data_IF_931508158679
#
_entry.id   IF_931508158679
#
_cell.length_a   1.000
_cell.length_b   1.000
_cell.length_c   1.000
_cell.angle_alpha   90.00
_cell.angle_beta   90.00
_cell.angle_gamma   90.00
#
_symmetry.space_group_name_H-M   'P 1'
#
loop_
_entity.id
_entity.type
_entity.pdbx_description
1 polymer ?
#
# COMPACT_ATOMS: atom_id res chain seq x y z
N UNK A 1 -11.81 -15.33 -54.89
CA UNK A 1 -11.26 -15.05 -53.71
C UNK A 1 -11.39 -14.08 -52.78
N UNK A 2 -11.17 -13.49 -51.78
CA UNK A 2 -11.52 -12.35 -51.22
C UNK A 2 -10.56 -11.04 -51.45
N UNK A 3 -9.41 -11.67 -52.29
CA UNK A 3 -8.62 -11.22 -52.93
C UNK A 3 -9.36 -10.43 -54.26
N UNK A 4 -9.97 -11.02 -54.92
CA UNK A 4 -10.82 -10.08 -55.85
C UNK A 4 -10.37 -11.18 -57.33
N UNK A 5 -9.41 -12.38 -57.14
CA UNK A 5 -8.81 -13.01 -57.99
C UNK A 5 -10.56 -13.68 -58.40
N UNK A 6 -10.22 -14.51 -59.70
CA UNK A 6 -11.42 -15.48 -60.06
C UNK A 6 -10.37 -16.82 -61.06
N UNK A 7 -11.00 -18.12 -60.50
CA UNK A 7 -10.42 -19.73 -61.04
C UNK A 7 -11.58 -19.83 -61.50
N UNK A 8 -11.24 -20.09 -63.47
CA UNK A 8 -11.79 -20.99 -64.06
C UNK A 8 -11.34 -22.21 -64.09
N UNK A 9 -12.41 -23.09 -64.16
CA UNK A 9 -12.06 -24.67 -64.72
C UNK A 9 -12.73 -25.44 -65.53
N UNK A 10 -12.02 -25.92 -66.70
CA UNK A 10 -12.54 -26.78 -67.33
C UNK A 10 -13.31 -27.97 -67.20
N UNK A 11 -14.36 -28.53 -67.43
CA UNK A 11 -15.19 -29.86 -66.99
C UNK A 11 -14.34 -31.05 -67.03
N UNK A 12 -14.58 -31.45 -65.98
CA UNK A 12 -14.40 -32.82 -65.49
C UNK A 12 -12.38 -32.26 -64.71
N UNK A 13 -12.45 -31.34 -64.40
CA UNK A 13 -11.12 -31.02 -63.25
C UNK A 13 -11.75 -30.43 -62.33
N UNK A 14 -10.62 -30.93 -61.07
CA UNK A 14 -11.21 -30.31 -59.78
C UNK A 14 -10.35 -29.16 -59.17
N UNK A 15 -11.38 -28.41 -58.51
CA UNK A 15 -10.49 -27.00 -57.60
C UNK A 15 -10.20 -27.45 -56.44
N UNK A 16 -9.34 -27.36 -56.14
CA UNK A 16 -8.46 -27.67 -54.71
C UNK A 16 -8.48 -26.47 -53.78
N UNK A 17 -9.38 -27.09 -52.59
CA UNK A 17 -9.63 -26.45 -51.56
C UNK A 17 -8.71 -26.98 -50.19
N UNK A 18 -7.70 -25.49 -50.48
CA UNK A 18 -6.85 -26.12 -48.99
C UNK A 18 -6.51 -25.45 -47.48
N UNK A 19 -6.31 -25.69 -46.73
CA UNK A 19 -5.76 -24.80 -45.74
C UNK A 19 -4.93 -23.78 -45.45
N UNK A 20 -4.51 -23.50 -44.74
CA UNK A 20 -3.10 -22.64 -44.20
C UNK A 20 -1.45 -23.49 -44.10
N UNK A 21 -2.40 -24.50 -43.72
CA UNK A 21 -1.32 -25.24 -42.99
C UNK A 21 -0.73 -24.56 -41.77
N UNK A 22 -1.75 -24.36 -41.20
CA UNK A 22 -1.54 -23.71 -39.44
C UNK A 22 -2.51 -24.00 -38.72
N UNK A 23 -3.24 -22.38 -38.86
CA UNK A 23 -4.74 -22.32 -38.51
C UNK A 23 -6.28 -22.66 -38.57
N UNK A 24 -6.02 -22.64 -40.19
CA UNK A 24 -7.33 -23.68 -41.24
C UNK A 24 -6.94 -24.72 -41.80
N UNK A 25 -7.91 -25.89 -41.05
CA UNK A 25 -7.49 -27.58 -41.58
C UNK A 25 -9.14 -27.53 -42.22
N UNK A 26 -8.88 -28.04 -43.96
CA UNK A 26 -9.54 -28.57 -44.69
C UNK A 26 -9.46 -30.04 -44.92
N UNK A 27 -10.59 -30.60 -44.85
CA UNK A 27 -10.87 -32.06 -45.21
C UNK A 27 -12.10 -32.70 -45.75
N UNK A 28 -11.93 -33.69 -46.91
CA UNK A 28 -12.80 -34.23 -47.59
C UNK A 28 -13.35 -35.66 -47.10
N UNK A 29 -14.58 -36.00 -46.41
CA UNK A 29 -15.11 -37.23 -46.18
C UNK A 29 -16.60 -37.74 -47.03
N UNK A 30 -16.74 -38.66 -47.03
CA UNK A 30 -18.05 -39.24 -47.95
C UNK A 30 -18.62 -38.13 -48.17
N UNK A 31 -18.31 -37.46 -49.21
CA UNK A 31 -18.69 -35.99 -50.56
C UNK A 31 -18.20 -34.42 -49.09
N UNK A 32 -18.13 -34.83 -48.05
CA UNK A 32 -18.43 -33.36 -46.92
C UNK A 32 -17.22 -33.02 -47.19
N UNK A 33 -16.97 -31.66 -47.61
CA UNK A 33 -15.94 -30.53 -46.85
C UNK A 33 -16.30 -30.26 -45.32
N UNK A 34 -15.31 -30.33 -44.76
CA UNK A 34 -15.14 -30.06 -42.95
C UNK A 34 -14.02 -29.04 -43.40
N UNK A 35 -14.39 -27.25 -42.99
CA UNK A 35 -13.25 -26.82 -42.28
C UNK A 35 -13.26 -26.59 -40.98
N UNK A 36 -12.15 -26.95 -40.30
CA UNK A 36 -11.99 -26.31 -38.83
C UNK A 36 -10.79 -25.45 -38.63
N UNK A 37 -10.76 -24.34 -37.57
CA UNK A 37 -10.05 -24.39 -36.96
C UNK A 37 -8.98 -25.17 -36.52
N UNK A 38 -7.76 -24.93 -36.16
CA UNK A 38 -6.64 -25.47 -35.48
C UNK A 38 -6.73 -25.27 -33.81
N UNK A 39 -6.82 -26.29 -32.88
CA UNK A 39 -7.00 -25.93 -31.32
C UNK A 39 -6.07 -25.36 -30.94
N UNK A 40 -4.72 -25.07 -31.74
CA UNK A 40 -3.97 -24.10 -31.08
C UNK A 40 -4.01 -23.24 -32.65
N UNK A 41 -4.19 -21.50 -32.14
CA UNK A 41 -4.05 -20.75 -33.00
C UNK A 41 -2.62 -19.69 -33.19
N UNK A 42 -2.12 -19.54 -34.00
CA UNK A 42 -0.62 -18.57 -34.13
C UNK A 42 -1.30 -17.44 -35.32
N UNK A 43 -0.98 -16.45 -35.04
CA UNK A 43 -1.00 -15.51 -35.69
C UNK A 43 0.42 -14.83 -36.00
N UNK A 44 0.36 -14.02 -36.79
CA UNK A 44 1.73 -13.71 -37.75
C UNK A 44 2.34 -12.07 -36.45
N UNK A 45 3.62 -11.51 -36.24
CA UNK A 45 3.91 -10.54 -35.59
C UNK A 45 2.70 -9.27 -35.50
N UNK A 46 2.42 -8.87 -36.94
CA UNK A 46 1.41 -8.36 -36.40
C UNK A 46 -0.13 -8.48 -36.39
N UNK A 47 -0.09 -9.56 -35.74
CA UNK A 47 -1.45 -10.41 -35.66
C UNK A 47 -1.86 -10.08 -34.44
N UNK A 48 -3.30 -10.00 -34.29
CA UNK A 48 -3.94 -9.37 -33.39
C UNK A 48 -5.32 -10.44 -33.06
N UNK A 49 -5.73 -10.75 -31.47
CA UNK A 49 -7.35 -10.73 -31.81
C UNK A 49 -8.32 -9.23 -30.87
N UNK A 50 -8.84 -9.02 -31.42
CA UNK A 50 -9.77 -7.59 -30.70
C UNK A 50 -11.26 -7.95 -30.41
N UNK A 51 -11.67 -7.56 -29.46
CA UNK A 51 -13.06 -7.75 -29.03
C UNK A 51 -13.59 -6.70 -28.28
N UNK A 52 -14.65 -5.93 -28.67
CA UNK A 52 -15.07 -4.44 -28.30
C UNK A 52 -13.83 -4.06 -28.16
N UNK A 53 -13.46 -3.27 -27.02
CA UNK A 53 -12.44 -2.52 -26.42
C UNK A 53 -11.37 -3.32 -26.18
N UNK A 54 -11.37 -4.65 -26.18
CA UNK A 54 -10.13 -5.68 -26.34
C UNK A 54 -9.12 -5.51 -26.96
N UNK A 55 -7.89 -6.04 -26.69
CA UNK A 55 -6.83 -6.45 -27.53
C UNK A 55 -5.96 -6.99 -27.30
N UNK A 56 -5.57 -8.44 -27.65
CA UNK A 56 -4.35 -9.26 -27.26
C UNK A 56 -3.36 -9.00 -28.41
N UNK A 57 -2.30 -8.86 -28.49
CA UNK A 57 -1.40 -8.73 -29.47
C UNK A 57 0.52 -9.24 -28.89
N UNK A 58 1.40 -9.40 -29.88
CA UNK A 58 2.59 -8.86 -29.20
C UNK A 58 2.93 -8.92 -27.75
N UNK A 59 2.37 -7.47 -27.75
CA UNK A 59 2.85 -6.95 -26.42
C UNK A 59 2.19 -7.17 -25.24
N UNK A 60 0.85 -8.12 -25.59
CA UNK A 60 0.41 -8.21 -24.45
C UNK A 60 -1.38 -7.87 -24.51
N UNK A 61 -2.25 -7.77 -23.18
CA UNK A 61 -3.50 -7.37 -23.45
C UNK A 61 -3.51 -5.88 -22.69
N UNK A 62 -4.40 -5.25 -23.86
CA UNK A 62 -5.37 -4.21 -23.70
C UNK A 62 -6.57 -3.97 -23.35
N UNK A 63 -6.90 -2.73 -22.91
CA UNK A 63 -8.46 -2.79 -22.69
C UNK A 63 -8.18 -1.13 -22.58
N UNK A 64 -8.96 -0.82 -23.82
CA UNK A 64 -9.40 0.48 -24.39
C UNK A 64 -10.16 1.56 -23.01
N UNK A 65 -9.35 2.31 -22.53
CA UNK A 65 -9.66 3.08 -21.31
C UNK A 65 -9.81 2.67 -20.00
N UNK A 66 -9.16 1.76 -20.19
CA UNK A 66 -9.29 0.41 -19.04
C UNK A 66 -7.82 -0.23 -18.75
N UNK A 67 -7.52 -1.17 -17.60
CA UNK A 67 -6.38 -1.65 -17.54
C UNK A 67 -6.01 -2.60 -18.49
N UNK A 68 -4.43 -2.95 -18.75
CA UNK A 68 -3.50 -3.53 -19.45
C UNK A 68 -2.64 -4.15 -18.45
N UNK A 69 -2.20 -5.47 -19.31
CA UNK A 69 -0.84 -6.58 -19.22
C UNK A 69 0.64 -6.60 -20.44
N UNK A 70 0.95 -5.86 -19.99
CA UNK A 70 2.29 -6.31 -21.57
C UNK A 70 3.89 -6.23 -20.91
N UNK A 71 4.49 -6.38 -21.67
CA UNK A 71 5.92 -7.44 -21.59
C UNK A 71 6.32 -5.66 -20.33
N UNK A 72 5.33 -4.61 -20.46
CA UNK A 72 5.93 -3.54 -19.15
C UNK A 72 5.70 -3.79 -17.99
N UNK A 73 4.50 -4.71 -18.06
CA UNK A 73 4.06 -4.97 -16.56
C UNK A 73 2.48 -4.47 -16.83
N UNK A 74 2.22 -4.28 -15.84
CA UNK A 74 0.63 -3.97 -15.17
C UNK A 74 0.23 -2.89 -15.03
N UNK A 75 -0.94 -2.16 -15.45
CA UNK A 75 -1.73 -0.85 -15.52
C UNK A 75 -2.88 -1.22 -15.14
N UNK A 76 -3.07 -0.81 -13.71
CA UNK A 76 -4.53 -0.47 -13.19
C UNK A 76 -5.02 0.11 -14.07
N UNK A 77 -4.81 1.45 -14.01
CA UNK A 77 -5.52 2.61 -15.30
C UNK A 77 -6.34 3.37 -13.86
N UNK A 78 -5.93 3.50 -12.95
CA UNK A 78 -6.44 4.11 -11.70
C UNK A 78 -7.47 3.49 -11.40
N UNK A 79 -7.94 2.24 -11.25
CA UNK A 79 -8.38 1.45 -10.77
C UNK A 79 -8.40 0.94 -9.58
N UNK A 80 -9.30 0.11 -8.67
CA UNK A 80 -9.25 -0.55 -7.65
C UNK A 80 -8.86 -1.79 -8.10
N UNK A 81 -7.44 -2.26 -7.77
CA UNK A 81 -7.42 -3.82 -7.40
C UNK A 81 -7.75 -4.89 -6.49
N UNK A 82 -8.78 -5.47 -6.27
CA UNK A 82 -9.35 -6.18 -5.25
C UNK A 82 -8.99 -7.85 -5.45
N UNK A 83 -9.46 -8.68 -4.37
CA UNK A 83 -9.25 -9.71 -3.81
C UNK A 83 -7.56 -10.28 -4.12
N UNK A 84 -6.44 -9.33 -3.86
CA UNK A 84 -5.51 -9.13 -3.30
C UNK A 84 -5.59 -9.87 -2.03
N UNK A 85 -4.91 -11.03 -1.85
CA UNK A 85 -4.61 -12.21 -0.64
C UNK A 85 -3.63 -11.61 0.16
N UNK A 86 -3.50 -11.39 1.22
CA UNK A 86 -2.48 -11.24 2.35
C UNK A 86 -0.94 -11.40 1.58
N UNK A 87 0.13 -11.38 1.67
CA UNK A 87 1.69 -11.26 1.06
C UNK A 87 2.01 -11.99 2.32
N UNK A 88 2.73 -13.12 1.84
CA UNK A 88 3.92 -13.76 2.93
C UNK A 88 5.05 -13.52 2.33
N UNK A 89 5.42 -13.04 1.28
CA UNK A 89 6.86 -13.16 0.52
C UNK A 89 7.27 -11.88 0.35
N UNK A 90 8.64 -10.95 0.24
CA UNK A 90 8.97 -9.82 0.23
C UNK A 90 8.53 -9.28 -1.16
N UNK A 91 8.17 -10.45 -2.20
CA UNK A 91 7.53 -9.31 -3.16
C UNK A 91 6.08 -9.14 -3.25
N UNK A 92 5.42 -10.18 -2.69
CA UNK A 92 3.91 -9.99 -3.04
C UNK A 92 3.43 -8.47 -2.59
N UNK A 93 2.08 -8.46 -3.17
CA UNK A 93 1.52 -7.76 -3.08
C UNK A 93 0.66 -7.12 -1.66
N UNK A 94 1.06 -5.88 -1.23
CA UNK A 94 -0.10 -6.03 0.06
C UNK A 94 -1.17 -5.41 -0.35
N UNK A 95 -1.82 -5.86 0.83
CA UNK A 95 -3.74 -5.23 0.76
C UNK A 95 -3.54 -4.39 1.64
N UNK A 96 -4.84 -4.10 2.29
CA UNK A 96 -5.49 -2.82 2.87
C UNK A 96 -5.60 -3.58 4.36
N UNK A 97 -5.83 -4.48 4.42
CA UNK A 97 -5.75 -5.17 6.09
C UNK A 97 -4.53 -5.45 6.52
N UNK A 98 -3.49 -5.86 5.74
CA UNK A 98 -2.18 -5.88 6.55
C UNK A 98 -2.07 -4.35 6.58
N UNK A 99 -1.90 -3.41 5.87
CA UNK A 99 -2.06 -1.98 6.23
C UNK A 99 -2.29 -1.70 7.36
N UNK A 100 -3.72 -1.92 7.87
CA UNK A 100 -3.93 -1.39 8.66
C UNK A 100 -3.40 -2.31 9.78
N UNK A 101 -3.33 -2.97 9.83
CA UNK A 101 -2.78 -4.37 11.37
C UNK A 101 -1.28 -3.29 11.47
N UNK A 102 -0.36 -3.24 10.44
CA UNK A 102 0.54 -2.37 10.86
C UNK A 102 0.53 -0.96 11.92
N UNK A 103 -0.71 -0.37 10.81
CA UNK A 103 -0.30 1.09 12.01
C UNK A 103 -1.39 0.69 13.04
N UNK A 104 -2.02 -0.12 13.19
CA UNK A 104 -2.32 -0.01 14.63
C UNK A 104 -1.44 -0.59 15.87
N UNK A 105 -0.71 -1.53 15.12
CA UNK A 105 0.78 -2.12 16.36
C UNK A 105 1.61 -0.85 16.57
N UNK A 106 1.64 -0.40 15.30
CA UNK A 106 2.59 1.28 15.50
C UNK A 106 2.12 2.16 16.92
N UNK A 107 1.01 2.48 15.86
CA UNK A 107 0.16 3.10 17.12
C UNK A 107 0.27 3.10 18.83
N UNK A 108 0.25 1.43 19.07
CA UNK A 108 0.32 0.91 20.28
C UNK A 108 1.27 0.78 20.61
N UNK A 109 2.22 1.04 19.94
CA UNK A 109 4.10 1.38 20.94
C UNK A 109 4.17 2.31 21.99
N UNK A 110 4.18 2.18 23.16
CA UNK A 110 5.26 3.12 24.25
C UNK A 110 5.92 3.52 24.34
N UNK A 111 5.74 4.76 23.24
CA UNK A 111 6.90 5.99 22.70
C UNK A 111 7.79 5.94 24.05
N UNK A 112 7.48 6.10 25.22
CA UNK A 112 7.81 6.22 26.46
C UNK A 112 6.62 6.41 27.81
N UNK A 113 8.23 5.99 29.32
CA UNK A 113 7.44 5.68 30.13
C UNK A 113 7.42 6.53 31.12
N UNK A 114 7.02 7.36 32.40
CA UNK A 114 7.46 8.06 33.70
C UNK A 114 7.53 6.78 34.74
N UNK A 115 8.74 7.32 35.74
CA UNK A 115 9.10 6.69 37.01
C UNK A 115 9.32 7.40 37.85
N UNK A 116 9.27 7.14 39.23
CA UNK A 116 9.39 7.80 40.71
C UNK A 116 10.45 7.01 41.64
N UNK A 117 11.60 8.34 42.14
CA UNK A 117 12.27 7.31 43.20
C UNK A 117 11.68 6.31 44.08
N UNK A 118 9.90 6.41 43.98
CA UNK A 118 9.37 5.89 45.23
C UNK A 118 9.49 3.92 45.05
N UNK A 119 9.82 3.73 43.75
CA UNK A 119 10.33 2.12 44.07
C UNK A 119 9.52 1.58 42.91
N UNK A 120 7.65 2.45 42.75
CA UNK A 120 6.93 1.81 42.15
C UNK A 120 7.31 1.26 40.51
N UNK A 121 6.43 0.97 39.61
CA UNK A 121 6.45 0.23 38.69
C UNK A 121 6.21 1.70 37.61
N UNK A 122 7.02 1.86 36.38
CA UNK A 122 6.89 2.76 35.51
C UNK A 122 5.62 2.84 34.45
N UNK A 123 5.18 3.66 34.59
CA UNK A 123 3.62 4.25 34.17
C UNK A 123 4.02 4.72 32.52
N UNK A 124 3.06 3.87 31.80
CA UNK A 124 3.38 4.18 30.29
C UNK A 124 2.20 5.29 30.19
N UNK A 125 2.55 6.28 29.82
CA UNK A 125 2.26 7.65 29.17
C UNK A 125 2.41 8.06 28.03
N UNK A 126 2.32 7.09 27.02
CA UNK A 126 2.58 7.64 25.53
C UNK A 126 0.94 7.94 25.34
N UNK A 127 0.89 8.82 24.44
CA UNK A 127 -0.48 9.36 24.02
C UNK A 127 -1.64 9.84 25.51
N UNK A 128 -0.84 10.30 26.45
CA UNK A 128 -1.75 10.62 27.43
C UNK A 128 -0.93 12.05 28.11
N UNK A 129 -1.93 13.37 28.50
CA UNK A 129 -1.12 14.10 29.21
C UNK A 129 -0.71 13.74 30.10
N UNK A 130 0.39 14.53 30.67
CA UNK A 130 1.38 14.55 32.29
C UNK A 130 1.29 15.71 32.20
N UNK A 131 0.73 15.73 34.11
CA UNK A 131 0.74 17.05 34.18
C UNK A 131 1.84 17.17 36.00
N UNK A 132 2.85 17.70 35.71
CA UNK A 132 3.55 18.40 36.80
C UNK A 132 2.71 19.03 37.96
N UNK A 133 2.40 18.83 38.65
CA UNK A 133 1.49 20.27 40.04
C UNK A 133 3.15 20.31 40.61
N UNK A 134 2.89 21.34 41.51
CA UNK A 134 3.65 21.78 42.35
C UNK A 134 2.84 21.32 43.75
N UNK A 135 3.77 21.42 44.81
CA UNK A 135 3.66 20.84 46.06
C UNK A 135 4.32 22.37 47.02
N UNK A 136 3.62 21.92 48.28
CA UNK A 136 3.85 23.23 49.45
C UNK A 136 5.29 23.46 49.36
N UNK A 137 5.63 25.00 49.28
CA UNK A 137 6.91 25.12 48.87
C UNK A 137 7.58 25.21 47.60
N UNK A 138 6.95 24.77 46.79
CA UNK A 138 7.41 24.93 45.14
C UNK A 138 6.34 25.43 44.15
N UNK A 139 6.81 25.67 43.40
CA UNK A 139 6.40 26.57 41.99
C UNK A 139 6.92 25.59 40.82
N UNK A 140 6.24 25.33 39.75
CA UNK A 140 6.26 24.91 38.34
C UNK A 140 5.83 25.76 37.55
N UNK A 141 6.86 26.10 36.65
CA UNK A 141 6.42 27.18 35.26
C UNK A 141 5.37 26.33 34.98
N UNK A 142 4.81 27.15 33.65
CA UNK A 142 4.42 26.95 32.46
C UNK A 142 5.11 26.55 31.64
N UNK A 143 4.63 25.39 30.53
CA UNK A 143 5.85 24.65 29.74
C UNK A 143 6.07 26.30 28.34
N UNK A 144 7.78 25.83 28.29
CA UNK A 144 8.12 26.96 27.52
C UNK A 144 8.37 25.69 26.18
N UNK A 145 8.43 26.95 25.03
CA UNK A 145 9.62 25.86 24.31
C UNK A 145 10.21 26.81 23.27
N UNK A 146 11.77 26.44 23.28
CA UNK A 146 12.32 27.48 21.98
C UNK A 146 12.13 27.09 20.73
N UNK A 147 12.78 28.09 19.82
CA UNK A 147 12.66 28.03 18.05
C UNK A 147 13.40 26.98 17.76
N UNK A 148 14.35 26.24 18.62
CA UNK A 148 14.91 24.84 18.11
C UNK A 148 13.79 23.81 18.07
N UNK A 149 12.37 23.92 19.13
CA UNK A 149 11.55 23.24 19.52
C UNK A 149 11.95 22.20 20.80
N UNK A 150 13.17 22.96 21.74
CA UNK A 150 13.13 21.75 22.72
C UNK A 150 11.67 22.51 23.76
N UNK A 151 11.19 22.01 25.08
CA UNK A 151 10.30 22.18 25.81
C UNK A 151 10.69 22.19 26.92
N UNK A 152 10.99 23.00 27.85
CA UNK A 152 11.06 22.78 28.60
C UNK A 152 10.29 23.81 30.19
N UNK A 153 10.52 23.55 31.55
CA UNK A 153 9.58 23.99 32.12
C UNK A 153 10.81 24.25 33.75
N UNK A 154 10.69 25.02 34.50
CA UNK A 154 11.16 25.21 35.66
C UNK A 154 10.64 25.02 37.35
N UNK A 155 11.44 24.50 38.09
CA UNK A 155 10.75 24.03 39.08
C UNK A 155 11.68 24.60 40.34
N UNK A 156 10.72 25.55 41.02
CA UNK A 156 11.33 27.15 41.79
C UNK A 156 10.87 26.07 43.34
N UNK A 157 11.98 26.39 44.29
CA UNK A 157 11.80 26.82 45.90
C UNK A 157 11.04 28.10 46.24
N UNK A 158 9.99 27.86 46.83
CA UNK A 158 9.02 29.32 47.88
C UNK A 158 8.85 29.27 48.52
N UNK A 159 9.84 30.36 49.40
CA UNK A 159 9.23 30.45 50.93
C UNK A 159 9.47 29.17 51.88
N UNK A 160 11.02 28.51 51.74
CA UNK A 160 11.32 27.86 53.03
C UNK A 160 11.21 28.90 54.15
N UNK A 161 10.50 28.62 55.19
CA UNK A 161 10.46 29.42 56.50
C UNK A 161 11.85 29.29 56.86
N UNK A 162 12.59 30.44 56.98
CA UNK A 162 13.87 30.71 57.75
C UNK A 162 13.53 31.30 58.89
N UNK A 163 13.19 30.18 59.77
CA UNK A 163 12.91 30.40 60.94
C UNK A 163 14.59 30.53 61.89
N UNK A 164 14.93 31.50 61.82
CA UNK A 164 16.06 31.98 63.01
C UNK A 164 15.74 32.07 64.48
N UNK A 165 16.66 30.89 64.75
CA UNK A 165 16.12 30.60 66.54
C UNK A 165 17.45 31.46 67.12
N UNK A 166 17.57 32.06 68.27
CA UNK A 166 18.41 32.46 69.15
C UNK A 166 19.15 31.10 69.90
N UNK A 167 20.63 31.54 70.20
CA UNK A 167 20.91 30.05 71.27
C UNK A 167 20.28 29.75 72.03
N UNK A 168 19.30 29.65 72.53
CA UNK A 168 18.29 29.23 73.50
C UNK A 168 16.70 28.63 72.83
N UNK A 169 17.02 28.60 71.31
CA UNK A 169 15.93 28.11 70.59
C UNK A 169 14.93 28.92 70.61
N UNK A 170 14.63 30.00 70.94
CA UNK A 170 13.54 31.42 70.43
C UNK A 170 13.30 31.74 69.18
N UNK A 171 12.32 31.73 68.45
CA UNK A 171 12.53 32.50 67.29
C UNK A 171 12.83 33.74 67.45
N UNK A 172 13.75 34.04 66.82
CA UNK A 172 13.82 35.74 66.18
C UNK A 172 12.54 36.33 65.77
N UNK A 173 12.00 37.31 66.13
CA UNK A 173 11.49 38.52 65.32
C UNK A 173 11.86 39.25 65.26
N UNK A 174 11.97 39.94 63.36
CA UNK A 174 12.56 41.30 63.32
C UNK A 174 11.27 41.93 63.71
N UNK A 175 11.69 43.00 64.65
CA UNK A 175 11.52 44.09 64.99
C UNK A 175 11.38 45.48 64.02
N UNK A 176 11.24 46.10 63.17
CA UNK A 176 11.19 47.29 62.39
C UNK A 176 9.62 47.63 61.52
#
# INVERSE_FOLDING_TARGET
>A
ADDGSKVNTSLGKHITVGGDGQNISTTVQNGSLTVRLADNIRLADDGSVSVGGTRMDKNGLTIKDGPSVTVNGIDAAGRVISGVKDGVNDQDAVNVSQLNREISQATAATTWALKTESGDEAVAVSSQTVEVRHGQNTRVSAISKDDKGNYSYEIDVTGIPVEYTDSQGNPLVNIG
#
